data_IF_168487947538
#
_entry.id   IF_168487947538
#
_cell.length_a   1.000
_cell.length_b   1.000
_cell.length_c   1.000
_cell.angle_alpha   90.00
_cell.angle_beta   90.00
_cell.angle_gamma   90.00
#
_symmetry.space_group_name_H-M   'P 1'
#
loop_
_entity.id
_entity.type
_entity.pdbx_description
1 polymer ?
#
# COMPACT_ATOMS: atom_id res chain seq x y z
N UNK A 1 9.29 -17.31 5.12
CA UNK A 1 10.53 -16.64 6.30
C UNK A 1 10.30 -15.58 6.72
N UNK A 2 10.15 -15.45 8.08
CA UNK A 2 9.81 -14.33 8.60
C UNK A 2 10.83 -13.37 8.76
N UNK A 3 11.10 -12.09 8.40
CA UNK A 3 12.16 -11.18 8.07
C UNK A 3 12.03 -11.11 9.57
N UNK A 4 11.12 -11.02 10.22
CA UNK A 4 10.74 -10.53 11.67
C UNK A 4 10.96 -8.12 11.28
N UNK A 5 11.81 -7.90 10.43
CA UNK A 5 11.49 -6.57 10.28
C UNK A 5 10.50 -5.47 10.51
N UNK A 6 10.40 -5.14 11.02
CA UNK A 6 9.44 -3.72 10.91
C UNK A 6 9.60 -2.35 10.56
N UNK A 7 9.00 -1.68 10.34
CA UNK A 7 8.81 0.16 10.27
C UNK A 7 8.48 0.79 11.50
N UNK A 8 8.71 1.41 12.62
CA UNK A 8 8.19 1.96 13.21
C UNK A 8 7.90 3.78 12.37
N UNK A 9 6.36 4.35 12.04
CA UNK A 9 6.30 5.63 11.52
C UNK A 9 6.74 6.38 12.70
N UNK A 10 7.62 7.34 12.26
CA UNK A 10 8.56 8.60 12.83
C UNK A 10 7.40 9.33 13.56
N UNK A 11 6.00 9.84 12.37
CA UNK A 11 5.27 10.44 12.89
C UNK A 11 3.90 9.59 11.79
N UNK A 12 3.16 9.59 13.07
CA UNK A 12 1.59 9.31 12.80
C UNK A 12 1.26 10.05 11.31
N UNK A 13 0.61 9.60 10.15
CA UNK A 13 -0.22 9.91 9.27
C UNK A 13 -1.49 11.20 9.51
N UNK A 14 -1.30 12.12 9.02
CA UNK A 14 -2.32 13.18 9.24
C UNK A 14 -3.57 12.55 8.95
N UNK A 15 -3.86 11.61 8.03
CA UNK A 15 -5.08 11.02 7.26
C UNK A 15 -4.63 9.64 6.13
N UNK A 16 -5.38 8.56 6.63
CA UNK A 16 -5.46 7.58 5.82
C UNK A 16 -6.68 7.55 5.17
N UNK A 17 -6.57 7.16 3.96
CA UNK A 17 -7.59 6.93 2.57
C UNK A 17 -7.74 5.49 2.73
N UNK A 18 -8.99 5.21 2.78
CA UNK A 18 -9.58 3.41 2.64
C UNK A 18 -10.70 3.32 2.00
N UNK A 19 -10.24 2.74 0.71
CA UNK A 19 -11.27 2.39 -0.06
C UNK A 19 -11.55 1.32 -0.76
N UNK A 20 -12.53 0.89 -1.08
CA UNK A 20 -13.17 -0.45 -1.61
C UNK A 20 -13.93 0.19 -2.58
N UNK A 21 -13.91 -0.52 -3.50
CA UNK A 21 -15.11 -0.42 -4.57
C UNK A 21 -14.98 -1.75 -5.30
N UNK A 22 -16.04 -2.24 -6.28
CA UNK A 22 -16.82 -3.07 -6.81
C UNK A 22 -16.66 -2.77 -8.41
N UNK A 23 -16.44 -3.81 -9.25
CA UNK A 23 -16.59 -4.02 -10.71
C UNK A 23 -17.93 -4.25 -11.25
N UNK A 24 -18.88 -3.34 -12.35
CA UNK A 24 -19.63 -3.65 -12.86
C UNK A 24 -19.26 -3.70 -14.17
N UNK A 25 -20.52 -4.65 -14.97
CA UNK A 25 -20.01 -4.62 -16.41
C UNK A 25 -21.84 -4.24 -17.25
N UNK A 26 -21.72 -3.38 -17.75
CA UNK A 26 -22.90 -2.57 -18.17
C UNK A 26 -23.37 -3.41 -19.97
N UNK A 27 -24.57 -4.22 -19.81
CA UNK A 27 -24.94 -5.08 -20.91
C UNK A 27 -25.63 -3.76 -21.54
N UNK A 28 -25.63 -3.54 -23.01
CA UNK A 28 -25.97 -2.50 -24.00
C UNK A 28 -26.84 -3.22 -24.51
N UNK A 29 -28.21 -3.05 -24.13
CA UNK A 29 -29.32 -4.22 -25.49
C UNK A 29 -30.24 -2.97 -26.32
N UNK A 30 -29.73 -3.60 -27.48
CA UNK A 30 -30.69 -2.57 -28.35
C UNK A 30 -32.01 -2.63 -28.27
N UNK A 31 -32.52 -0.97 -28.16
CA UNK A 31 -33.99 -1.37 -27.87
C UNK A 31 -34.35 -0.61 -26.53
N UNK A 32 -33.42 -0.93 -25.79
CA UNK A 32 -33.98 -0.37 -24.24
C UNK A 32 -33.33 1.13 -23.76
N UNK A 33 -34.23 1.78 -23.03
CA UNK A 33 -33.45 2.84 -22.21
C UNK A 33 -32.42 3.04 -21.82
N UNK A 34 -31.81 2.01 -20.92
CA UNK A 34 -30.83 1.95 -20.38
C UNK A 34 -29.96 0.78 -20.28
N UNK A 35 -28.88 0.72 -20.15
CA UNK A 35 -27.86 -0.21 -19.83
C UNK A 35 -28.62 -1.45 -17.99
N UNK A 36 -28.04 -2.97 -18.89
CA UNK A 36 -28.49 -3.55 -17.64
C UNK A 36 -27.02 -3.70 -16.85
N UNK A 37 -26.66 -3.49 -15.51
CA UNK A 37 -25.24 -3.85 -14.84
C UNK A 37 -25.32 -5.51 -14.10
N UNK A 38 -24.18 -5.93 -14.73
CA UNK A 38 -23.65 -7.18 -13.87
C UNK A 38 -22.61 -7.13 -13.17
N UNK A 39 -22.84 -7.69 -11.80
CA UNK A 39 -21.84 -7.88 -10.87
C UNK A 39 -20.61 -8.18 -11.35
N UNK A 40 -18.91 -7.72 -11.57
CA UNK A 40 -18.28 -8.65 -12.15
C UNK A 40 -17.42 -9.55 -10.85
N UNK A 41 -16.65 -8.72 -10.00
CA UNK A 41 -16.04 -8.46 -8.62
C UNK A 41 -15.77 -7.35 -8.38
N UNK A 42 -15.59 -7.64 -6.95
CA UNK A 42 -14.96 -6.68 -5.76
C UNK A 42 -13.42 -6.30 -5.84
N UNK A 43 -13.39 -5.46 -6.50
CA UNK A 43 -11.90 -4.43 -6.43
C UNK A 43 -10.99 -4.77 -5.26
N UNK A 44 -9.89 -5.09 -5.24
CA UNK A 44 -9.36 -5.20 -3.72
C UNK A 44 -9.35 -3.29 -2.76
N UNK A 45 -9.09 -3.91 -1.74
CA UNK A 45 -9.18 -2.81 -0.65
C UNK A 45 -8.07 -2.03 -0.62
N UNK A 46 -8.02 -0.88 -0.82
CA UNK A 46 -6.61 0.10 -1.00
C UNK A 46 -6.82 1.02 0.15
N UNK A 47 -5.70 1.05 1.04
CA UNK A 47 -5.00 1.62 2.35
C UNK A 47 -3.93 2.74 1.43
N UNK A 48 -4.22 3.83 1.52
CA UNK A 48 -3.32 5.28 0.98
C UNK A 48 -2.87 6.06 2.24
N UNK A 49 -1.78 6.02 2.44
CA UNK A 49 -1.26 7.84 3.64
C UNK A 49 -0.21 8.08 3.44
N UNK A 50 0.22 9.12 3.61
CA UNK A 50 1.40 10.02 4.03
C UNK A 50 2.58 9.79 4.83
N UNK A 51 3.70 9.44 4.73
CA UNK A 51 4.43 9.18 5.89
C UNK A 51 5.25 10.85 5.71
N UNK A 52 5.65 11.31 7.05
CA UNK A 52 6.89 12.44 7.09
C UNK A 52 8.25 11.52 7.57
N UNK A 53 8.97 11.67 7.01
CA UNK A 53 10.54 11.33 7.39
C UNK A 53 11.00 13.00 7.74
N UNK A 54 11.89 13.51 8.82
CA UNK A 54 12.39 14.17 9.58
C UNK A 54 13.57 14.13 10.11
N UNK A 55 14.84 14.36 9.91
CA UNK A 55 15.93 14.14 10.11
C UNK A 55 16.66 12.25 10.62
N UNK A 56 17.82 12.27 10.89
CA UNK A 56 18.24 10.77 10.44
C UNK A 56 18.47 10.08 9.39
N UNK A 57 18.51 8.58 9.18
CA UNK A 57 18.47 7.94 8.14
C UNK A 57 17.06 8.41 7.04
N UNK A 58 16.89 8.98 6.32
CA UNK A 58 16.17 9.38 5.99
C UNK A 58 15.77 8.54 4.12
N UNK A 59 16.74 8.22 3.80
CA UNK A 59 17.38 8.10 2.70
C UNK A 59 16.92 6.47 2.67
N UNK A 60 17.19 5.60 4.24
CA UNK A 60 17.34 4.10 4.33
C UNK A 60 15.92 3.86 4.87
N UNK A 61 15.31 4.92 5.51
CA UNK A 61 13.58 4.56 5.33
C UNK A 61 12.89 4.46 4.32
N UNK A 62 13.24 5.38 3.23
CA UNK A 62 12.71 5.62 2.13
C UNK A 62 13.34 4.56 1.23
N UNK A 63 14.28 4.01 1.57
CA UNK A 63 14.59 2.65 0.40
C UNK A 63 14.32 1.42 0.56
N UNK A 64 14.05 1.14 2.46
CA UNK A 64 13.75 0.23 2.97
C UNK A 64 11.97 0.38 2.37
N UNK A 65 11.16 1.46 2.86
CA UNK A 65 9.83 1.38 1.68
C UNK A 65 9.71 1.44 0.68
N UNK A 66 10.70 1.33 -0.34
CA UNK A 66 10.70 1.07 -1.59
C UNK A 66 10.84 -0.56 -2.03
N UNK A 67 11.87 -0.78 -1.14
CA UNK A 67 12.45 -2.44 -1.39
C UNK A 67 11.29 -3.51 -1.16
N UNK A 68 9.98 -3.13 -0.59
CA UNK A 68 9.01 -3.64 -0.53
C UNK A 68 8.10 -3.99 -1.92
N UNK A 69 8.62 -3.18 -2.98
CA UNK A 69 8.24 -3.23 -4.25
C UNK A 69 8.88 -4.51 -5.08
N UNK A 70 9.91 -4.46 -4.57
CA UNK A 70 11.11 -5.20 -5.37
C UNK A 70 10.75 -6.77 -5.12
N UNK A 71 10.76 -8.20 -5.57
CA UNK A 71 10.92 -8.97 -5.87
C UNK A 71 12.20 -9.83 -4.98
N UNK A 72 12.10 -10.75 -4.48
CA UNK A 72 13.27 -11.53 -4.22
C UNK A 72 13.96 -12.38 -5.55
N UNK A 73 15.60 -12.31 -5.86
CA UNK A 73 16.04 -13.11 -6.31
C UNK A 73 16.82 -13.85 -5.84
N UNK A 74 17.56 -15.22 -6.87
CA UNK A 74 18.65 -15.88 -6.00
C UNK A 74 19.70 -16.02 -7.49
N UNK A 75 20.43 -14.58 -8.29
CA UNK A 75 21.25 -14.25 -8.96
C UNK A 75 19.86 -14.31 -10.27
N UNK A 76 19.95 -14.71 -11.34
CA UNK A 76 18.97 -14.33 -12.26
C UNK A 76 17.64 -14.34 -11.73
N UNK A 77 17.36 -15.84 -11.10
CA UNK A 77 16.19 -16.63 -10.99
C UNK A 77 15.38 -15.29 -10.01
N UNK A 78 13.85 -15.62 -10.38
CA UNK A 78 13.24 -14.80 -9.57
C UNK A 78 12.79 -16.25 -8.52
N UNK A 79 12.79 -15.59 -7.27
CA UNK A 79 12.17 -16.79 -6.23
C UNK A 79 11.10 -16.35 -5.14
N UNK A 80 10.84 -15.24 -4.77
CA UNK A 80 10.15 -15.19 -3.89
C UNK A 80 9.03 -13.43 -5.00
N UNK A 81 7.70 -13.44 -4.79
CA UNK A 81 7.19 -12.07 -5.45
C UNK A 81 7.27 -11.39 -4.34
N UNK A 82 7.12 -9.86 -4.63
CA UNK A 82 7.04 -8.55 -3.84
C UNK A 82 6.39 -8.89 -2.28
N UNK A 83 7.19 -8.75 -1.16
CA UNK A 83 7.18 -9.24 -0.12
C UNK A 83 5.74 -8.62 0.61
N UNK A 84 4.43 -9.41 1.14
CA UNK A 84 3.80 -8.85 1.69
C UNK A 84 3.72 -8.62 3.10
N UNK A 85 3.14 -7.43 3.95
CA UNK A 85 3.18 -6.46 4.86
C UNK A 85 1.96 -6.31 5.59
N UNK A 86 2.36 -6.34 7.16
CA UNK A 86 1.02 -6.61 7.92
C UNK A 86 0.87 -4.96 8.35
N UNK A 87 -0.21 -4.55 8.31
CA UNK A 87 -0.49 -2.97 8.15
C UNK A 87 -0.46 -3.01 9.82
N UNK A 88 -0.37 -2.22 10.43
CA UNK A 88 -1.04 -2.16 12.24
C UNK A 88 -1.35 -0.75 12.46
N UNK A 89 -2.52 -0.27 13.35
CA UNK A 89 -2.37 1.34 12.95
C UNK A 89 -3.29 1.48 14.10
N UNK A 90 -2.72 1.14 16.11
CA UNK A 90 -3.92 0.86 17.12
C UNK A 90 -5.50 0.14 16.73
N UNK A 91 -6.27 0.32 17.20
CA UNK A 91 -7.43 -0.41 17.02
C UNK A 91 -8.08 -0.07 15.37
N UNK A 92 -7.55 0.62 15.13
CA UNK A 92 -8.52 1.08 13.79
C UNK A 92 -8.20 -0.13 12.60
N UNK A 93 -6.66 -0.45 12.76
CA UNK A 93 -5.97 -1.61 11.99
C UNK A 93 -5.39 -1.98 12.61
N UNK A 94 -6.19 -3.62 13.20
CA UNK A 94 -5.35 -4.42 14.05
C UNK A 94 -3.97 -5.81 13.31
N UNK A 95 -4.16 -5.14 12.24
CA UNK A 95 -2.93 -6.08 11.57
C UNK A 95 -3.68 -6.41 10.29
N UNK A 96 -3.72 -5.74 9.30
CA UNK A 96 -4.39 -5.62 8.22
C UNK A 96 -3.45 -6.73 6.84
N UNK A 97 -3.50 -7.57 6.33
CA UNK A 97 -2.50 -8.16 5.07
C UNK A 97 -2.55 -7.55 4.19
N UNK A 98 -1.45 -6.68 3.61
CA UNK A 98 -1.23 -6.25 2.09
C UNK A 98 -0.24 -6.86 1.64
N UNK A 99 -0.07 -5.91 0.47
CA UNK A 99 1.16 -5.82 -0.87
C UNK A 99 1.31 -4.31 -0.53
N UNK A 100 2.75 -3.86 -0.66
CA UNK A 100 2.50 -2.49 -0.94
C UNK A 100 2.86 -2.49 -2.38
N UNK A 101 1.70 -1.51 -2.68
CA UNK A 101 1.63 -0.81 -4.48
C UNK A 101 2.41 -0.16 -5.30
N UNK A 102 2.53 0.97 -4.05
CA UNK A 102 3.22 2.11 -4.67
C UNK A 102 3.82 2.89 -3.42
N UNK A 103 5.12 3.29 -3.48
CA UNK A 103 5.86 4.33 -2.99
C UNK A 103 6.39 5.52 -3.62
N UNK A 104 5.70 6.81 -3.09
CA UNK A 104 6.02 7.80 -4.26
C UNK A 104 6.57 8.52 -2.90
N UNK A 105 8.04 8.77 -2.73
CA UNK A 105 8.89 9.85 -1.93
C UNK A 105 9.08 10.59 -2.89
N UNK A 106 8.89 12.11 -1.80
CA UNK A 106 9.33 13.50 -2.66
C UNK A 106 9.95 13.80 -1.46
N UNK A 107 11.83 13.97 -1.40
CA UNK A 107 12.43 14.87 -1.26
C UNK A 107 12.96 16.18 -1.52
N UNK A 108 12.95 17.13 -0.12
CA UNK A 108 12.83 18.53 -1.08
C UNK A 108 13.42 19.61 0.66
N UNK A 109 13.57 20.53 0.41
CA UNK A 109 13.99 21.84 1.27
C UNK A 109 15.63 21.48 1.90
N UNK A 110 15.41 20.20 2.50
CA UNK A 110 16.84 19.87 3.54
C UNK A 110 17.35 18.84 2.94
N UNK A 111 18.24 18.88 2.20
CA UNK A 111 19.96 18.26 1.69
C UNK A 111 21.33 18.92 2.88
N UNK A 112 21.41 17.86 2.73
CA UNK A 112 23.17 18.08 3.91
C UNK A 112 24.01 18.07 2.59
N UNK A 113 25.06 18.91 3.38
CA UNK A 113 26.01 19.55 2.76
C UNK A 113 27.13 19.01 2.16
N UNK A 114 27.24 18.15 3.05
CA UNK A 114 28.20 17.70 2.66
C UNK A 114 28.29 16.15 1.90
N UNK A 115 27.27 15.39 2.17
CA UNK A 115 27.39 13.95 1.50
C UNK A 115 25.36 14.10 0.87
N UNK A 116 25.10 15.60 0.30
CA UNK A 116 23.82 16.06 -0.18
C UNK A 116 23.12 14.75 0.22
N UNK A 117 22.52 13.91 1.30
CA UNK A 117 21.29 12.88 1.25
C UNK A 117 20.38 13.92 2.29
N UNK A 118 19.30 13.25 1.61
CA UNK A 118 18.07 14.44 2.46
C UNK A 118 17.89 14.09 3.82
N UNK A 119 17.62 15.26 4.68
CA UNK A 119 16.99 15.36 5.75
C UNK A 119 15.59 15.47 6.00
N UNK A 120 14.86 15.54 4.52
CA UNK A 120 13.89 15.17 4.78
C UNK A 120 12.55 15.00 3.77
N UNK A 121 11.34 14.13 4.23
CA UNK A 121 11.00 13.16 2.62
C UNK A 121 9.54 13.49 3.17
N UNK A 122 8.57 13.32 2.28
CA UNK A 122 7.69 12.92 2.36
C UNK A 122 7.18 11.97 1.52
N UNK A 123 6.83 10.69 1.98
CA UNK A 123 6.14 9.45 1.27
C UNK A 123 4.43 8.93 0.99
N UNK A 124 4.09 9.34 -0.09
CA UNK A 124 2.64 8.66 -0.24
C UNK A 124 2.95 7.11 -0.52
N UNK A 125 2.67 6.20 0.48
CA UNK A 125 1.98 5.07 0.30
C UNK A 125 1.18 4.28 0.16
N UNK A 126 0.48 3.40 -0.93
CA UNK A 126 -0.46 2.98 -1.51
C UNK A 126 -0.36 1.12 -1.36
N UNK A 127 -1.24 0.97 0.19
CA UNK A 127 -1.14 -0.51 0.30
C UNK A 127 -2.63 -1.13 -0.48
N UNK A 128 -2.75 -2.37 -0.91
CA UNK A 128 -3.62 -3.29 -1.45
C UNK A 128 -3.81 -4.11 -0.16
N UNK A 129 -4.55 -4.58 0.47
CA UNK A 129 -4.98 -5.91 1.22
C UNK A 129 -4.84 -6.88 0.18
N UNK A 130 -4.12 -7.73 0.78
CA UNK A 130 -4.46 -9.22 0.39
C UNK A 130 -5.53 -10.39 0.97
N UNK A 131 -5.82 -10.94 0.09
CA UNK A 131 -7.10 -11.76 1.31
C UNK A 131 -7.01 -12.98 -0.30
N UNK A 132 -6.68 -14.34 0.76
CA UNK A 132 -6.74 -15.70 -0.11
C UNK A 132 -8.01 -16.03 -0.34
N UNK A 133 -8.92 -15.81 0.44
CA UNK A 133 -10.28 -16.23 0.43
C UNK A 133 -11.51 -15.26 0.18
N UNK A 134 -12.18 -15.63 -0.72
CA UNK A 134 -13.25 -14.30 -0.66
C UNK A 134 -14.15 -14.11 0.87
N UNK A 135 -14.82 -12.93 0.94
CA UNK A 135 -15.00 -12.72 2.07
C UNK A 135 -16.48 -12.39 1.80
N UNK A 136 -17.70 -12.96 2.81
CA UNK A 136 -19.04 -12.12 3.11
C UNK A 136 -19.04 -10.78 3.56
N UNK A 137 -20.32 -10.20 3.10
CA UNK A 137 -20.42 -8.69 3.82
C UNK A 137 -20.54 -9.09 5.38
N UNK A 138 -21.23 -9.86 5.54
CA UNK A 138 -21.40 -9.95 7.07
C UNK A 138 -20.34 -10.18 7.93
N UNK A 139 -19.17 -10.80 7.23
CA UNK A 139 -18.22 -11.03 8.17
C UNK A 139 -17.17 -9.42 8.32
N UNK A 140 -17.67 -8.68 7.20
CA UNK A 140 -16.91 -7.78 7.46
C UNK A 140 -17.86 -6.50 8.01
N UNK A 141 -18.98 -6.70 8.72
CA UNK A 141 -19.81 -6.01 9.74
C UNK A 141 -19.60 -5.97 11.13
N UNK A 142 -19.11 -7.10 11.89
CA UNK A 142 -19.07 -7.65 13.12
C UNK A 142 -20.07 -7.94 13.80
#
# INVERSE_FOLDING_TARGET
>A
MDTGDYLDFQYNPNDIVDEKSTAYAAIKIPGMSHPRYQYVAGEPRKIGFKLVFFKGSVKESVDWLRSLLYPEHAGTMLKNAPHRVIFMFGDLYPGVLCVVRQVKARFFHMFDRDNLLPQHAEVDVMLEEYIDQSVDYSEVRG
#
